data_IF_668584559789
#
_entry.id   IF_668584559789
#
_cell.length_a   1.000
_cell.length_b   1.000
_cell.length_c   1.000
_cell.angle_alpha   90.00
_cell.angle_beta   90.00
_cell.angle_gamma   90.00
#
_symmetry.space_group_name_H-M   'P 1'
#
loop_
_entity.id
_entity.type
_entity.pdbx_description
1 polymer ?
#
# COMPACT_ATOMS: atom_id res chain seq x y z
N UNK A 1 -4.98 9.92 -8.16
CA UNK A 1 -5.07 8.86 -7.43
C UNK A 1 -3.65 8.71 -7.46
N UNK A 2 -2.75 8.10 -6.64
CA UNK A 2 -1.49 8.01 -6.40
C UNK A 2 -1.20 6.57 -6.04
N UNK A 3 0.01 5.90 -6.56
CA UNK A 3 -0.11 4.48 -5.84
C UNK A 3 1.46 4.32 -5.79
N UNK A 4 1.91 4.40 -4.34
CA UNK A 4 2.83 4.46 -3.51
C UNK A 4 3.75 3.19 -3.64
N UNK A 5 4.63 3.16 -4.11
CA UNK A 5 5.94 1.78 -3.89
C UNK A 5 5.86 0.59 -4.81
N UNK A 6 5.52 1.00 -5.93
CA UNK A 6 5.44 -0.60 -6.90
C UNK A 6 7.14 -1.45 -7.07
N UNK A 7 7.75 -0.85 -6.58
CA UNK A 7 9.05 -1.94 -6.77
C UNK A 7 9.92 -1.41 -5.34
N UNK A 8 10.20 -2.83 -4.74
CA UNK A 8 11.54 -2.55 -3.39
C UNK A 8 12.68 -3.60 -3.62
N UNK A 9 12.75 -4.68 -4.07
CA UNK A 9 13.78 -5.46 -4.82
C UNK A 9 14.31 -5.37 -6.03
N UNK A 10 15.43 -5.37 -6.50
CA UNK A 10 16.33 -5.34 -7.34
C UNK A 10 16.33 -6.79 -8.10
N UNK A 11 15.60 -7.96 -7.02
CA UNK A 11 15.46 -9.23 -7.45
C UNK A 11 13.74 -9.39 -7.39
N UNK A 12 13.80 -10.28 -8.37
CA UNK A 12 12.30 -10.53 -8.94
C UNK A 12 11.30 -11.43 -7.76
N UNK A 13 10.50 -10.73 -6.90
CA UNK A 13 9.65 -11.44 -5.93
C UNK A 13 8.42 -10.86 -6.20
N UNK A 14 7.35 -12.50 -6.06
CA UNK A 14 6.06 -12.87 -6.39
C UNK A 14 5.39 -11.46 -6.17
N UNK A 15 5.79 -10.52 -4.85
CA UNK A 15 5.04 -9.55 -4.35
C UNK A 15 6.10 -8.39 -5.30
N UNK A 16 6.72 -8.14 -5.66
CA UNK A 16 7.13 -6.80 -6.46
C UNK A 16 6.69 -7.17 -7.83
N UNK A 17 6.59 -8.37 -8.55
CA UNK A 17 5.96 -8.97 -9.95
C UNK A 17 4.07 -8.46 -9.67
N UNK A 18 3.76 -8.54 -8.22
CA UNK A 18 2.20 -7.75 -8.03
C UNK A 18 2.07 -6.94 -8.30
N UNK A 19 2.91 -6.15 -7.35
CA UNK A 19 3.13 -4.66 -6.82
C UNK A 19 3.10 -3.72 -8.63
N UNK A 20 3.89 -4.45 -9.49
CA UNK A 20 4.62 -3.65 -10.93
C UNK A 20 2.66 -4.57 -12.16
N UNK A 21 2.08 -5.31 -11.80
CA UNK A 21 0.60 -5.67 -12.65
C UNK A 21 -0.16 -4.58 -12.01
N UNK A 22 -0.24 -4.63 -10.40
CA UNK A 22 -1.25 -4.10 -9.69
C UNK A 22 -1.15 -2.18 -10.29
N UNK A 23 -0.04 -1.89 -10.50
CA UNK A 23 0.18 -0.65 -10.92
C UNK A 23 0.25 -0.53 -12.39
N UNK A 24 0.45 -1.16 -12.98
CA UNK A 24 -0.01 -1.34 -14.65
C UNK A 24 -1.63 -1.49 -15.18
N UNK A 25 -2.17 -2.45 -14.11
CA UNK A 25 -3.88 -2.31 -14.31
C UNK A 25 -4.23 -0.83 -13.85
N UNK A 26 -3.97 -0.38 -12.95
CA UNK A 26 -4.61 0.76 -12.27
C UNK A 26 -4.47 1.87 -13.05
N UNK A 27 -3.15 1.95 -13.94
CA UNK A 27 -2.88 2.88 -15.14
C UNK A 27 -3.95 2.38 -16.48
N UNK A 28 -3.74 1.52 -16.57
CA UNK A 28 -5.13 1.35 -17.87
C UNK A 28 -6.15 1.75 -17.91
N UNK A 29 -6.85 1.76 -16.24
CA UNK A 29 -8.24 2.15 -16.26
C UNK A 29 -8.81 3.51 -15.98
N UNK A 30 -7.35 3.37 -14.44
CA UNK A 30 -7.35 5.23 -14.75
C UNK A 30 -6.06 6.36 -15.03
N UNK A 31 -5.87 6.36 -16.05
CA UNK A 31 -5.08 7.02 -16.96
C UNK A 31 -4.17 8.76 -15.77
N UNK A 32 -4.62 9.04 -15.10
CA UNK A 32 -4.44 9.64 -14.73
C UNK A 32 -3.66 9.73 -13.20
N UNK A 33 -3.40 8.00 -12.80
CA UNK A 33 -2.95 7.67 -11.91
C UNK A 33 -1.04 7.45 -11.91
N UNK A 34 -1.08 8.42 -10.85
CA UNK A 34 0.57 8.70 -10.69
C UNK A 34 1.38 7.33 -10.22
N UNK A 35 2.03 6.91 -10.24
CA UNK A 35 3.11 5.90 -9.31
C UNK A 35 4.64 6.53 -9.28
N UNK A 36 4.49 6.49 -7.66
CA UNK A 36 5.74 6.63 -6.99
C UNK A 36 6.52 5.39 -7.01
N UNK A 37 7.87 5.33 -7.01
CA UNK A 37 8.78 4.02 -6.15
C UNK A 37 9.61 4.48 -5.23
N UNK A 38 9.88 3.97 -4.14
CA UNK A 38 10.62 4.30 -3.20
C UNK A 38 11.77 3.91 -3.45
N UNK A 39 12.27 2.71 -4.00
CA UNK A 39 13.53 2.69 -4.44
C UNK A 39 13.51 2.66 -5.90
N UNK A 40 14.18 3.38 -6.82
CA UNK A 40 14.27 3.18 -8.50
C UNK A 40 14.57 2.06 -8.53
N UNK A 41 14.32 1.51 -9.84
CA UNK A 41 15.45 0.32 -10.01
C UNK A 41 16.69 0.76 -10.89
N UNK A 42 16.98 1.53 -10.76
CA UNK A 42 17.64 2.41 -11.48
C UNK A 42 18.38 3.67 -10.46
N UNK A 43 19.78 3.51 -9.76
CA UNK A 43 20.65 3.83 -8.77
C UNK A 43 20.28 5.79 -8.84
N UNK A 44 19.52 6.93 -9.09
CA UNK A 44 19.92 8.05 -9.56
C UNK A 44 19.07 9.04 -8.60
N UNK A 45 18.24 8.67 -8.10
CA UNK A 45 17.35 9.96 -7.30
C UNK A 45 16.81 9.18 -6.23
N UNK A 46 17.62 9.83 -4.72
CA UNK A 46 16.71 10.36 -3.51
C UNK A 46 15.27 10.26 -4.28
N UNK A 47 14.19 9.69 -3.88
CA UNK A 47 12.59 10.21 -4.19
C UNK A 47 12.23 11.04 -3.03
N UNK A 48 12.10 12.33 -3.41
CA UNK A 48 11.44 13.48 -2.63
C UNK A 48 10.14 12.51 -2.93
N UNK A 49 9.38 12.91 -1.55
CA UNK A 49 7.97 12.69 -1.60
C UNK A 49 7.52 14.17 -2.23
N UNK A 50 6.94 14.11 -3.24
CA UNK A 50 5.92 14.94 -3.68
C UNK A 50 5.07 15.55 -2.83
N UNK A 51 4.27 16.95 -2.53
CA UNK A 51 3.16 17.30 -2.14
C UNK A 51 2.39 16.55 -2.52
N UNK A 52 2.00 15.13 -2.39
CA UNK A 52 0.86 14.15 -2.74
C UNK A 52 -0.46 14.96 -2.25
N UNK A 53 -1.09 15.34 -3.46
CA UNK A 53 -2.85 15.80 -3.27
C UNK A 53 -3.44 14.86 -3.84
N UNK A 54 -4.76 14.28 -3.29
CA UNK A 54 -5.54 13.41 -3.76
C UNK A 54 -5.39 12.04 -2.89
N UNK A 55 -6.13 10.83 -3.14
CA UNK A 55 -5.89 9.31 -2.07
C UNK A 55 -4.74 8.88 -2.95
N UNK A 56 -4.12 8.27 -1.71
CA UNK A 56 -3.06 7.34 -1.66
C UNK A 56 -2.85 5.77 -1.38
N UNK A 57 -2.97 5.05 -2.75
CA UNK A 57 -2.68 3.85 -2.38
C UNK A 57 -1.09 3.28 -2.15
N UNK A 58 -1.39 2.37 -0.90
CA UNK A 58 0.63 2.08 -0.74
C UNK A 58 0.12 0.47 -0.85
N UNK A 59 1.21 -0.15 -1.26
CA UNK A 59 1.11 -1.17 -1.66
C UNK A 59 1.04 -2.47 -0.71
N UNK A 60 1.71 -1.34 0.25
CA UNK A 60 2.04 -2.27 1.29
C UNK A 60 1.82 -1.63 2.93
N UNK A 61 1.63 -2.55 3.75
CA UNK A 61 1.25 -2.16 5.24
C UNK A 61 2.48 -1.32 6.17
N UNK A 62 3.67 -1.91 5.59
CA UNK A 62 5.24 -1.36 6.62
C UNK A 62 5.24 0.02 6.07
N UNK A 63 4.72 0.58 4.82
CA UNK A 63 4.68 1.84 4.41
C UNK A 63 4.02 3.12 5.14
N UNK A 64 2.95 2.43 6.27
CA UNK A 64 2.70 3.34 7.14
C UNK A 64 3.46 4.70 7.58
N UNK A 65 4.75 4.79 7.92
CA UNK A 65 5.80 5.87 8.37
C UNK A 65 5.46 6.85 7.38
N UNK A 66 5.16 6.31 5.95
CA UNK A 66 5.05 7.51 4.88
C UNK A 66 3.56 7.94 5.00
N UNK A 67 2.41 7.32 4.93
CA UNK A 67 1.25 7.24 4.67
C UNK A 67 1.22 8.48 6.21
N UNK A 68 2.02 8.59 7.51
CA UNK A 68 1.65 9.43 8.66
C UNK A 68 1.49 10.79 8.56
N UNK A 69 2.25 11.46 7.86
CA UNK A 69 2.01 12.87 7.65
C UNK A 69 0.81 13.23 6.30
N UNK A 70 0.61 12.40 5.31
CA UNK A 70 -0.98 12.47 4.64
C UNK A 70 -1.83 11.70 5.36
N UNK A 71 -2.29 11.37 6.25
CA UNK A 71 -2.96 10.79 7.28
C UNK A 71 -3.05 12.28 8.32
N UNK A 72 -2.53 12.56 8.44
CA UNK A 72 -1.92 14.18 9.76
C UNK A 72 -2.75 15.07 8.56
N UNK A 73 -2.44 15.18 7.27
CA UNK A 73 -3.02 16.32 6.31
C UNK A 73 -4.72 15.86 5.98
N UNK A 74 -5.10 14.86 6.28
CA UNK A 74 -6.28 14.22 6.15
C UNK A 74 -6.24 13.42 4.47
N UNK A 75 -5.20 13.52 4.38
CA UNK A 75 -5.46 13.01 2.95
C UNK A 75 -5.99 11.32 2.75
N UNK A 76 -7.06 10.90 2.37
CA UNK A 76 -7.45 9.29 1.99
C UNK A 76 -6.31 8.50 1.91
N UNK A 77 -5.84 7.52 2.84
CA UNK A 77 -4.78 6.12 2.39
C UNK A 77 -5.73 4.68 2.27
N UNK A 78 -4.84 3.91 1.67
CA UNK A 78 -5.24 2.79 1.33
C UNK A 78 -4.14 1.86 1.20
N UNK A 79 -4.13 0.97 1.97
CA UNK A 79 -3.09 -0.33 1.83
C UNK A 79 -3.25 -1.37 1.04
N UNK A 80 -2.80 -2.18 0.53
CA UNK A 80 -2.61 -3.83 -0.20
C UNK A 80 -1.98 -4.42 0.63
N UNK A 81 -2.25 -5.78 1.27
CA UNK A 81 -2.20 -6.77 2.12
C UNK A 81 -2.19 -8.23 1.50
N UNK A 82 -0.59 -8.05 1.51
CA UNK A 82 0.27 -9.06 0.74
C UNK A 82 0.07 -11.02 1.30
N UNK A 83 -0.18 -10.78 2.38
CA UNK A 83 -0.13 -12.46 3.01
C UNK A 83 0.65 -12.54 4.49
N UNK A 84 1.98 -11.61 4.38
CA UNK A 84 2.75 -11.48 5.19
C UNK A 84 2.32 -10.65 6.42
N UNK A 85 1.42 -9.70 5.83
CA UNK A 85 0.78 -8.31 7.13
C UNK A 85 0.11 -9.26 7.91
N UNK A 86 -0.93 -10.18 7.59
CA UNK A 86 -1.51 -11.53 8.08
C UNK A 86 -0.99 -11.68 9.71
N UNK A 87 -0.08 -11.80 9.61
CA UNK A 87 1.10 -12.57 10.95
C UNK A 87 1.78 -11.31 11.34
N UNK A 88 1.48 -10.22 11.06
CA UNK A 88 2.30 -8.91 11.95
C UNK A 88 1.80 -7.93 12.94
N UNK A 89 2.08 -7.98 14.48
CA UNK A 89 1.51 -6.62 15.05
C UNK A 89 2.44 -5.47 14.95
N UNK A 90 1.54 -4.71 14.31
CA UNK A 90 2.36 -2.70 14.17
C UNK A 90 1.89 -2.35 15.73
N UNK A 91 3.25 -1.50 15.77
CA UNK A 91 3.13 -0.33 16.72
C UNK A 91 1.80 0.72 16.75
N UNK A 92 1.70 1.12 17.80
CA UNK A 92 0.37 1.91 18.73
C UNK A 92 0.07 3.06 17.26
N UNK A 93 1.33 3.76 17.01
CA UNK A 93 1.28 4.83 15.75
C UNK A 93 0.52 4.34 14.71
N UNK A 94 1.59 2.96 14.01
CA UNK A 94 1.12 2.33 12.78
C UNK A 94 -0.92 2.25 12.68
N UNK A 95 -0.96 1.49 13.84
CA UNK A 95 -2.59 1.01 14.01
C UNK A 95 -3.00 2.41 13.90
N UNK A 96 -2.78 3.48 14.58
CA UNK A 96 -3.59 5.13 14.60
C UNK A 96 -3.75 5.24 12.81
N UNK A 97 -2.35 5.18 12.28
CA UNK A 97 -2.60 5.21 10.46
C UNK A 97 -3.55 4.68 9.80
N UNK A 98 -3.43 3.14 10.45
CA UNK A 98 -4.34 2.03 9.65
C UNK A 98 -6.14 2.37 10.21
N UNK A 99 -6.11 2.86 11.48
CA UNK A 99 -7.76 3.50 11.68
C UNK A 99 -8.91 3.77 11.02
N UNK A 100 -7.70 4.78 10.38
CA UNK A 100 -8.19 5.86 8.83
C UNK A 100 -7.89 5.30 7.73
N UNK A 101 -8.00 4.12 7.18
CA UNK A 101 -7.14 3.57 6.08
C UNK A 101 -8.36 2.59 5.66
N UNK A 102 -8.04 2.40 4.27
CA UNK A 102 -9.18 1.36 3.71
C UNK A 102 -8.21 0.17 3.08
N UNK A 103 -8.36 -1.26 3.39
CA UNK A 103 -7.71 -1.88 3.18
C UNK A 103 -7.98 -2.94 1.62
N UNK A 104 -7.19 -3.48 0.77
CA UNK A 104 -7.17 -3.92 -0.28
C UNK A 104 -6.44 -5.58 0.06
N UNK A 105 -7.05 -6.40 0.28
CA UNK A 105 -6.46 -7.77 0.67
C UNK A 105 -6.62 -8.65 -0.20
N UNK A 106 -5.23 -9.41 -0.67
CA UNK A 106 -5.04 -10.64 -1.67
C UNK A 106 -6.11 -11.68 -1.10
N UNK A 107 -6.73 -11.73 -0.06
CA UNK A 107 -7.52 -13.04 0.67
C UNK A 107 -7.94 -12.40 1.66
N UNK A 108 -9.39 -13.12 1.93
CA UNK A 108 -10.26 -12.81 3.25
C UNK A 108 -9.50 -13.32 4.20
N UNK A 109 -8.86 -14.21 4.74
CA UNK A 109 -8.10 -14.86 5.57
C UNK A 109 -6.46 -13.80 5.61
N UNK A 110 -6.11 -13.05 5.04
CA UNK A 110 -5.26 -12.11 4.86
C UNK A 110 -5.86 -11.21 5.94
N UNK A 111 -7.00 -10.47 5.73
CA UNK A 111 -7.60 -9.22 5.81
C UNK A 111 -7.76 -9.59 7.35
N UNK A 112 -8.83 -10.54 7.13
CA UNK A 112 -9.39 -10.48 8.72
C UNK A 112 -8.35 -10.89 9.97
N UNK A 113 -7.43 -11.81 9.57
CA UNK A 113 -6.54 -12.19 10.11
C UNK A 113 -5.52 -10.64 10.71
N UNK A 114 -4.95 -9.71 9.72
CA UNK A 114 -4.34 -8.84 9.56
C UNK A 114 -5.47 -7.53 11.06
N UNK A 115 -6.57 -7.44 10.55
CA UNK A 115 -7.16 -6.43 11.02
C UNK A 115 -7.52 -7.00 13.24
N UNK A 116 -7.59 -8.43 12.98
CA UNK A 116 -8.07 -9.25 14.26
C UNK A 116 -6.52 -9.08 15.51
N UNK A 117 -5.73 -9.39 14.77
CA UNK A 117 -3.87 -8.99 15.41
C UNK A 117 -3.69 -7.43 15.67
N UNK A 118 -4.55 -6.63 15.04
CA UNK A 118 -4.08 -5.15 14.71
C UNK A 118 -5.33 -4.36 15.57
N UNK A 119 -6.31 -5.71 15.60
CA UNK A 119 -7.27 -4.50 16.66
C UNK A 119 -8.04 -3.55 16.23
N UNK A 120 -8.37 -3.86 14.83
CA UNK A 120 -8.59 -3.39 14.27
C UNK A 120 -10.00 -2.99 13.28
N UNK A 121 -11.11 -1.74 13.01
CA UNK A 121 -12.68 -2.70 12.37
C UNK A 121 -12.37 -1.67 11.20
N UNK A 122 -11.11 -1.78 10.19
CA UNK A 122 -11.26 -0.70 8.80
C UNK A 122 -12.00 -1.26 8.15
N UNK A 123 -12.47 -0.97 6.93
CA UNK A 123 -12.86 -0.93 5.71
C UNK A 123 -12.19 -1.83 4.98
N UNK A 124 -12.19 -3.58 3.92
CA UNK A 124 -10.97 -3.41 3.26
C UNK A 124 -12.33 -4.64 1.69
N UNK A 125 -11.26 -4.76 1.21
CA UNK A 125 -12.18 -5.58 -0.13
C UNK A 125 -11.34 -6.45 -0.94
N UNK A 126 -11.47 -7.16 -1.41
CA UNK A 126 -10.39 -8.12 -2.01
C UNK A 126 -10.34 -7.99 -3.07
N UNK A 127 -9.44 -8.12 -3.41
CA UNK A 127 -8.30 -7.90 -5.08
C UNK A 127 -9.00 -8.77 -5.67
N UNK A 128 -9.14 -9.26 -6.74
CA UNK A 128 -9.84 -10.26 -7.81
C UNK A 128 -8.58 -10.96 -8.09
N UNK A 129 -8.51 -12.22 -7.97
CA UNK A 129 -7.44 -13.50 -8.34
C UNK A 129 -6.98 -12.95 -8.81
N UNK A 130 -5.11 -13.08 -8.93
CA UNK A 130 -4.63 -12.75 -9.97
C UNK A 130 -4.69 -13.64 -11.07
N UNK A 131 -5.47 -12.90 -12.43
CA UNK A 131 -5.02 -14.11 -13.66
C UNK A 131 -3.49 -14.98 -13.73
#
# INVERSE_FOLDING_TARGET
>A
MIICAPSFWSEVSGEAAYARLLARALREIVPAVRIYSLRPEKTAERCRMPLLRGPVIFSRAPLWPRALALRIKGVPVSFVLHGVEAWRRYPPLARWVFKGAVFLAVSRYTAERFLHLNRLSAPWHLLPPAL
#
